data_IF_485211875339
#
_entry.id   IF_485211875339
#
_cell.length_a   1.000
_cell.length_b   1.000
_cell.length_c   1.000
_cell.angle_alpha   90.00
_cell.angle_beta   90.00
_cell.angle_gamma   90.00
#
_symmetry.space_group_name_H-M   'P 1'
#
loop_
_entity.id
_entity.type
_entity.pdbx_description
1 polymer ?
#
# COMPACT_ATOMS: atom_id res chain seq x y z
N UNK A 1 -29.73 -33.97 28.67
CA UNK A 1 -29.30 -32.57 28.66
C UNK A 1 -27.61 -32.17 29.17
N UNK A 2 -26.29 -32.00 27.94
CA UNK A 2 -25.26 -31.93 28.39
C UNK A 2 -25.18 -30.29 28.37
N UNK A 3 -25.00 -29.82 29.33
CA UNK A 3 -24.63 -28.76 29.37
C UNK A 3 -23.27 -27.76 28.90
N UNK A 4 -23.33 -27.17 27.44
CA UNK A 4 -22.29 -26.21 26.70
C UNK A 4 -21.74 -24.85 27.57
N UNK A 5 -21.62 -24.99 28.69
CA UNK A 5 -20.75 -23.94 29.01
C UNK A 5 -19.87 -23.38 28.08
N UNK A 6 -19.81 -22.79 27.19
CA UNK A 6 -18.90 -22.00 26.85
C UNK A 6 -17.50 -20.90 27.79
N UNK A 7 -16.68 -21.19 28.08
CA UNK A 7 -16.13 -20.32 28.68
C UNK A 7 -15.88 -19.01 28.05
N UNK A 8 -16.00 -17.73 28.47
CA UNK A 8 -15.83 -16.30 27.96
C UNK A 8 -14.25 -16.40 28.01
N UNK A 9 -13.73 -15.17 26.73
CA UNK A 9 -12.40 -15.45 26.83
C UNK A 9 -12.07 -14.06 27.37
N UNK A 10 -13.05 -13.57 28.16
CA UNK A 10 -12.34 -12.39 28.80
C UNK A 10 -12.40 -12.65 30.42
N UNK A 11 -11.76 -14.10 30.67
CA UNK A 11 -10.79 -14.09 32.39
C UNK A 11 -9.96 -14.42 32.33
N UNK A 12 -9.07 -12.99 32.02
CA UNK A 12 -7.73 -12.83 32.48
C UNK A 12 -7.36 -11.67 33.66
N UNK A 13 -7.55 -12.59 34.77
CA UNK A 13 -7.45 -11.94 36.29
C UNK A 13 -5.87 -11.23 36.09
N UNK A 14 -5.86 -9.86 36.05
CA UNK A 14 -4.70 -8.77 36.03
C UNK A 14 -3.38 -8.95 35.67
N UNK A 15 -3.24 -8.69 34.47
CA UNK A 15 -1.84 -8.97 33.97
C UNK A 15 -1.54 -6.92 34.25
N UNK A 16 -0.54 -6.94 34.40
CA UNK A 16 -0.19 -4.88 35.13
C UNK A 16 0.22 -4.68 33.39
N UNK A 17 -0.32 -3.31 33.19
CA UNK A 17 0.13 -2.76 31.89
C UNK A 17 1.17 -2.13 32.11
N UNK A 18 2.30 -2.96 31.33
CA UNK A 18 3.69 -2.31 30.86
C UNK A 18 3.40 -1.14 30.04
N UNK A 19 3.65 0.12 30.52
CA UNK A 19 3.89 0.76 29.53
C UNK A 19 4.60 1.24 28.48
N UNK A 20 6.02 0.07 28.60
CA UNK A 20 6.74 0.13 27.34
C UNK A 20 6.91 -1.31 27.48
N UNK A 21 6.26 -1.60 25.97
CA UNK A 21 7.24 -2.88 25.70
C UNK A 21 7.53 -2.24 23.95
N UNK A 22 8.91 -2.32 23.97
CA UNK A 22 9.77 -2.07 22.93
C UNK A 22 9.43 -2.64 22.15
N UNK A 23 8.63 -2.04 21.00
CA UNK A 23 8.29 -2.62 19.46
C UNK A 23 9.82 -3.17 19.11
N UNK A 24 10.13 -4.58 18.73
CA UNK A 24 11.22 -4.61 18.37
C UNK A 24 11.16 -4.18 17.00
N UNK A 25 12.45 -3.33 17.25
CA UNK A 25 13.11 -2.20 15.72
C UNK A 25 13.33 -3.57 14.37
N UNK A 26 13.03 -3.43 13.40
CA UNK A 26 13.20 -4.26 12.60
C UNK A 26 14.48 -4.33 12.24
N UNK A 27 14.88 -5.80 12.25
CA UNK A 27 16.79 -5.34 12.47
C UNK A 27 16.89 -4.48 10.62
N UNK A 28 17.72 -3.72 10.99
CA UNK A 28 18.11 -3.32 10.03
C UNK A 28 19.19 -3.89 8.95
N UNK A 29 18.31 -4.72 7.81
CA UNK A 29 19.44 -5.49 7.01
C UNK A 29 20.27 -4.17 6.08
N UNK A 30 21.35 -4.46 5.90
CA UNK A 30 21.98 -3.40 4.91
C UNK A 30 21.04 -4.17 3.37
N UNK A 31 20.99 -2.42 3.23
CA UNK A 31 20.23 -2.62 1.21
C UNK A 31 21.19 -1.23 0.96
N UNK A 32 21.43 -1.93 -0.09
CA UNK A 32 22.32 -1.58 -1.14
C UNK A 32 21.31 -0.17 -2.16
N UNK A 33 20.88 0.78 -2.79
CA UNK A 33 19.84 1.18 -3.50
C UNK A 33 20.68 1.56 -5.16
N UNK A 34 20.52 0.95 -6.04
CA UNK A 34 20.63 0.83 -7.57
C UNK A 34 20.35 1.72 -7.97
N UNK A 35 18.78 2.10 -8.02
CA UNK A 35 18.17 3.54 -8.57
C UNK A 35 17.04 3.56 -8.03
N UNK A 36 17.03 5.24 -9.00
CA UNK A 36 15.55 5.52 -7.48
C UNK A 36 15.27 6.74 -8.86
N UNK A 37 13.52 6.76 -9.33
CA UNK A 37 12.81 7.20 -9.86
C UNK A 37 11.93 7.82 -9.38
N UNK A 38 11.13 9.42 -9.55
CA UNK A 38 10.45 9.79 -8.97
C UNK A 38 9.13 9.98 -10.16
N UNK A 39 7.68 9.82 -10.01
CA UNK A 39 6.92 10.20 -10.59
C UNK A 39 6.00 11.01 -10.11
N UNK A 40 4.68 12.28 -10.62
CA UNK A 40 4.17 12.47 -9.76
C UNK A 40 2.82 12.84 -10.99
N UNK A 41 1.52 12.69 -10.20
CA UNK A 41 0.58 12.24 -10.96
C UNK A 41 -0.51 13.06 -10.16
N UNK A 42 -1.23 14.18 -10.93
CA UNK A 42 -1.91 15.01 -10.00
C UNK A 42 -1.13 15.46 -8.75
N UNK A 43 -2.13 14.97 -7.31
CA UNK A 43 -1.68 15.14 -5.88
C UNK A 43 -1.00 14.05 -5.58
N UNK A 44 -0.47 13.16 -6.05
CA UNK A 44 0.26 11.86 -5.86
C UNK A 44 1.79 11.92 -6.46
N UNK A 45 2.79 11.54 -5.18
CA UNK A 45 3.87 11.56 -5.56
C UNK A 45 4.29 9.97 -5.69
N UNK A 46 4.39 9.32 -6.77
CA UNK A 46 5.19 7.56 -6.86
C UNK A 46 6.86 8.07 -6.97
N UNK A 47 7.50 6.85 -5.46
CA UNK A 47 9.23 7.06 -5.67
C UNK A 47 9.05 5.55 -5.95
N UNK A 48 9.69 5.41 -6.75
CA UNK A 48 10.15 3.76 -7.57
C UNK A 48 12.01 3.34 -6.91
N UNK A 49 12.05 2.79 -6.14
CA UNK A 49 13.57 2.60 -5.41
C UNK A 49 13.87 1.02 -5.58
N UNK A 50 14.81 0.80 -6.56
CA UNK A 50 15.43 -0.75 -6.98
C UNK A 50 16.42 -0.76 -5.78
N UNK A 51 16.36 -1.58 -4.97
CA UNK A 51 17.60 -1.82 -3.71
C UNK A 51 17.56 -3.36 -4.33
N UNK A 52 19.09 -3.80 -3.26
CA UNK A 52 19.80 -5.14 -3.07
C UNK A 52 19.70 -5.49 -1.40
N UNK A 53 19.68 -6.56 -1.38
CA UNK A 53 19.79 -6.64 0.08
C UNK A 53 20.44 -8.75 -0.16
N UNK A 54 20.76 -9.25 1.24
CA UNK A 54 21.03 -10.69 1.60
C UNK A 54 20.30 -11.14 0.68
N UNK A 55 19.00 -11.21 0.06
CA UNK A 55 18.14 -12.27 -0.01
C UNK A 55 17.87 -11.80 -1.65
N UNK A 56 18.61 -10.94 -2.27
CA UNK A 56 18.06 -10.36 -3.45
C UNK A 56 17.69 -9.07 -3.69
N UNK A 57 17.58 -8.59 -4.99
CA UNK A 57 16.62 -7.77 -5.89
C UNK A 57 15.47 -7.56 -5.50
N UNK A 58 15.03 -6.38 -5.03
CA UNK A 58 13.38 -5.68 -5.15
C UNK A 58 13.43 -4.34 -5.57
N UNK A 59 12.12 -4.00 -6.15
CA UNK A 59 11.84 -2.57 -6.17
C UNK A 59 10.96 -2.37 -5.10
N UNK A 60 10.83 -1.16 -4.53
CA UNK A 60 9.99 -0.64 -2.98
C UNK A 60 9.70 0.56 -4.55
N UNK A 61 8.11 0.77 -4.20
CA UNK A 61 6.97 1.68 -4.91
C UNK A 61 7.03 2.22 -3.37
N UNK A 62 6.57 3.16 -3.48
CA UNK A 62 5.64 4.22 -2.47
C UNK A 62 5.18 5.48 -2.83
N UNK A 63 3.99 5.67 -2.39
CA UNK A 63 2.73 6.32 -2.54
C UNK A 63 3.05 7.16 -1.01
N UNK A 64 3.15 8.86 -1.82
CA UNK A 64 2.96 10.16 -1.30
C UNK A 64 1.86 10.80 -1.78
N UNK A 65 0.93 10.65 -0.46
CA UNK A 65 -0.18 11.93 -0.79
C UNK A 65 -0.50 12.50 0.24
N UNK A 66 -0.15 14.05 0.09
CA UNK A 66 -0.02 15.19 1.15
C UNK A 66 0.84 14.60 2.69
N UNK A 67 1.65 14.09 2.90
CA UNK A 67 2.59 13.69 3.88
C UNK A 67 1.70 11.76 4.72
N UNK A 68 0.93 11.58 3.79
CA UNK A 68 0.40 9.95 4.06
C UNK A 68 0.91 9.33 2.82
N UNK A 69 2.25 8.23 3.64
CA UNK A 69 2.75 7.20 2.73
C UNK A 69 2.30 5.93 2.57
N UNK A 70 2.02 5.67 1.55
CA UNK A 70 1.94 3.96 1.60
C UNK A 70 3.09 3.21 0.93
N UNK A 71 4.17 1.79 1.02
CA UNK A 71 4.91 1.66 0.25
C UNK A 71 4.10 0.09 -0.34
N UNK A 72 4.72 -0.61 -1.12
CA UNK A 72 4.96 -2.16 -1.50
C UNK A 72 5.82 -2.70 -1.90
N UNK A 73 6.26 -3.71 -2.04
CA UNK A 73 7.54 -4.12 -2.22
C UNK A 73 7.24 -5.26 -3.11
N UNK A 74 7.91 -5.00 -4.60
CA UNK A 74 7.75 -6.34 -5.46
C UNK A 74 9.17 -6.54 -5.87
N UNK A 75 9.61 -8.49 -5.29
CA UNK A 75 10.90 -8.82 -5.79
C UNK A 75 11.28 -8.70 -7.38
N UNK A 76 12.12 -8.46 -7.68
CA UNK A 76 12.86 -8.94 -9.12
C UNK A 76 12.53 -9.43 -9.98
N UNK A 77 11.87 -10.79 -9.70
CA UNK A 77 12.18 -11.86 -9.99
C UNK A 77 10.48 -11.96 -10.71
N UNK A 78 9.77 -11.47 -10.41
CA UNK A 78 8.17 -10.71 -10.82
C UNK A 78 7.83 -9.26 -11.78
N UNK A 79 8.89 -8.28 -12.03
CA UNK A 79 9.04 -7.30 -12.68
C UNK A 79 8.57 -7.31 -14.04
N UNK A 80 9.14 -8.65 -14.42
CA UNK A 80 8.80 -8.27 -16.06
C UNK A 80 7.14 -8.63 -16.43
N UNK A 81 6.38 -9.83 -15.53
CA UNK A 81 4.83 -10.15 -15.28
C UNK A 81 4.47 -8.63 -14.71
N UNK A 82 5.16 -7.64 -13.86
CA UNK A 82 4.55 -6.53 -13.74
C UNK A 82 4.32 -5.45 -14.53
N UNK A 83 5.32 -5.46 -15.15
CA UNK A 83 5.29 -4.45 -16.66
C UNK A 83 4.39 -4.83 -17.58
N UNK A 84 4.26 -6.21 -17.76
CA UNK A 84 3.18 -6.90 -19.04
C UNK A 84 2.01 -6.49 -18.70
N UNK A 85 1.49 -6.32 -17.10
CA UNK A 85 -0.01 -6.45 -16.47
C UNK A 85 -0.14 -4.58 -16.17
N UNK A 86 0.95 -3.90 -16.56
CA UNK A 86 0.37 -2.34 -16.80
C UNK A 86 0.22 -1.99 -18.01
N UNK A 87 0.93 -2.23 -18.84
CA UNK A 87 0.88 -2.28 -20.70
C UNK A 87 -0.42 -2.61 -20.89
N UNK A 88 -0.82 -3.67 -20.80
CA UNK A 88 -2.20 -3.98 -20.36
C UNK A 88 -3.51 -3.09 -19.89
N UNK A 89 -2.90 -2.65 -18.82
CA UNK A 89 -3.62 -1.75 -18.43
C UNK A 89 -3.74 -0.26 -18.96
N UNK A 90 -2.66 0.36 -19.59
CA UNK A 90 -2.26 1.20 -20.27
C UNK A 90 -2.98 1.00 -21.62
N UNK A 91 -3.39 0.30 -22.05
CA UNK A 91 -3.84 0.06 -23.51
C UNK A 91 -5.44 -0.23 -23.57
N UNK A 92 -5.93 -0.69 -22.09
CA UNK A 92 -7.28 -0.97 -22.31
C UNK A 92 -7.63 0.80 -21.82
N UNK A 93 -6.87 1.49 -21.21
CA UNK A 93 -7.18 2.46 -20.59
C UNK A 93 -6.78 3.76 -21.42
N UNK A 94 -6.45 3.68 -22.43
CA UNK A 94 -6.53 4.42 -23.54
C UNK A 94 -7.16 4.26 -24.69
N UNK A 95 -8.74 3.28 -24.66
CA UNK A 95 -9.05 2.35 -25.69
C UNK A 95 -10.77 2.19 -25.20
N UNK A 96 -10.60 2.93 -23.79
CA UNK A 96 -11.95 2.95 -23.02
C UNK A 96 -12.54 4.35 -23.65
N UNK A 97 -13.93 4.41 -23.99
CA UNK A 97 -14.63 5.35 -24.58
C UNK A 97 -14.49 6.30 -22.89
N UNK A 98 -14.56 7.81 -23.07
CA UNK A 98 -14.47 9.08 -21.90
C UNK A 98 -15.81 8.73 -21.42
N UNK A 99 -15.19 8.59 -20.16
CA UNK A 99 -16.65 8.27 -19.07
C UNK A 99 -17.17 9.55 -18.89
N UNK A 100 -18.15 9.50 -19.43
CA UNK A 100 -18.96 11.24 -19.58
C UNK A 100 -19.34 11.05 -18.04
N UNK A 101 -18.31 11.95 -16.98
CA UNK A 101 -18.98 12.14 -16.31
C UNK A 101 -19.94 13.02 -16.04
N UNK A 102 -21.00 12.85 -15.67
CA UNK A 102 -22.61 13.54 -15.65
C UNK A 102 -22.37 14.15 -14.67
N UNK A 103 -21.84 15.70 -14.43
CA UNK A 103 -22.15 16.36 -13.41
C UNK A 103 -23.80 16.97 -13.64
N UNK A 104 -24.22 15.99 -12.80
CA UNK A 104 -25.61 16.71 -12.35
C UNK A 104 -25.23 17.86 -11.58
N UNK A 105 -25.55 18.68 -12.43
CA UNK A 105 -25.44 20.48 -12.37
C UNK A 105 -27.12 20.53 -11.66
N UNK A 106 -26.64 20.67 -9.93
CA UNK A 106 -28.21 20.85 -9.18
C UNK A 106 -28.58 22.25 -9.74
N UNK A 107 -30.01 22.27 -10.20
CA UNK A 107 -30.64 23.61 -10.80
C UNK A 107 -30.65 24.10 -9.22
N UNK A 108 -30.09 25.95 -9.56
CA UNK A 108 -30.00 26.49 -8.09
C UNK A 108 -31.55 27.19 -7.94
N UNK A 109 -32.14 26.52 -6.74
CA UNK A 109 -33.32 26.90 -6.22
C UNK A 109 -33.66 28.26 -6.13
N UNK A 110 -34.18 29.48 -7.18
CA UNK A 110 -34.27 30.81 -7.41
C UNK A 110 -35.26 30.72 -6.20
N UNK A 111 -35.41 31.49 -4.72
CA UNK A 111 -35.84 32.05 -3.95
C UNK A 111 -35.65 33.12 -2.87
#
# INVERSE_FOLDING_TARGET
MISNERPSPYQRPYAPRHPYSPHPQKPHVPEETLCTEKLQVERKSFIFTLKENARGRFLRITEDVNGRRDNIIVPSSGLEEFRQILDRMVTEALNAPPTDIVREEQPEEQT
#
